data_IF_546621111091
#
_entry.id   IF_546621111091
#
_cell.length_a   1.000
_cell.length_b   1.000
_cell.length_c   1.000
_cell.angle_alpha   90.00
_cell.angle_beta   90.00
_cell.angle_gamma   90.00
#
_symmetry.space_group_name_H-M   'P 1'
#
loop_
_entity.id
_entity.type
_entity.pdbx_description
1 polymer ?
#
# COMPACT_ATOMS: atom_id res chain seq x y z
N UNK A 1 -16.67 -5.79 -15.12
CA UNK A 1 -15.78 -4.60 -13.93
C UNK A 1 -14.24 -4.39 -14.74
N UNK A 2 -14.26 -3.07 -14.99
CA UNK A 2 -13.05 -2.91 -16.00
C UNK A 2 -11.59 -3.12 -15.08
N UNK A 3 -11.02 -3.70 -15.62
CA UNK A 3 -9.07 -4.21 -15.10
C UNK A 3 -8.36 -3.39 -14.39
N UNK A 4 -8.84 -2.09 -14.38
CA UNK A 4 -8.43 -0.89 -13.62
C UNK A 4 -9.11 -0.71 -12.58
N UNK A 5 -10.05 -1.19 -12.46
CA UNK A 5 -10.96 -0.59 -11.29
C UNK A 5 -10.81 -2.17 -10.23
N UNK A 6 -10.66 -3.18 -10.94
CA UNK A 6 -10.26 -4.50 -10.01
C UNK A 6 -8.80 -4.08 -9.34
N UNK A 7 -7.43 -3.70 -10.29
CA UNK A 7 -6.36 -3.20 -9.77
C UNK A 7 -6.27 -2.32 -8.80
N UNK A 8 -6.93 -1.08 -8.77
CA UNK A 8 -7.28 -0.22 -7.93
C UNK A 8 -7.67 -0.56 -6.67
N UNK A 9 -8.73 -1.61 -6.32
CA UNK A 9 -9.08 -2.26 -5.38
C UNK A 9 -7.85 -3.21 -4.50
N UNK A 10 -7.40 -3.95 -5.50
CA UNK A 10 -6.66 -4.96 -4.84
C UNK A 10 -5.31 -4.11 -4.11
N UNK A 11 -5.10 -3.25 -5.20
CA UNK A 11 -3.76 -2.33 -4.30
C UNK A 11 -4.38 -1.79 -3.06
N UNK A 12 -5.73 -1.50 -2.98
CA UNK A 12 -6.06 -0.84 -1.51
C UNK A 12 -6.33 -2.14 -0.29
N UNK A 13 -7.13 -3.16 -0.82
CA UNK A 13 -7.33 -4.09 -0.49
C UNK A 13 -5.85 -4.90 0.92
N UNK A 14 -4.90 -4.57 -0.28
CA UNK A 14 -3.36 -5.11 -0.05
C UNK A 14 -2.41 -3.98 1.13
N UNK A 15 -2.98 -3.01 0.68
CA UNK A 15 -2.98 -1.69 1.59
C UNK A 15 -3.20 -1.97 2.93
N UNK A 16 -4.64 -2.27 2.76
CA UNK A 16 -5.58 -2.26 4.53
C UNK A 16 -5.04 -3.81 5.35
N UNK A 17 -4.81 -4.96 4.70
CA UNK A 17 -4.65 -6.00 4.88
C UNK A 17 -2.76 -5.52 5.48
N UNK A 18 -2.23 -5.30 4.60
CA UNK A 18 -0.71 -4.87 5.22
C UNK A 18 -0.63 -4.07 6.56
N UNK A 19 -1.85 -3.33 6.75
CA UNK A 19 -1.76 -2.40 7.78
C UNK A 19 -2.53 -3.23 9.70
N UNK A 20 -3.49 -4.23 9.53
CA UNK A 20 -3.78 -5.30 9.89
C UNK A 20 -2.80 -6.15 10.63
N UNK A 21 -2.31 -6.82 9.34
CA UNK A 21 -1.01 -7.75 9.39
C UNK A 21 0.17 -7.08 9.91
N UNK A 22 0.69 -6.88 10.89
CA UNK A 22 1.77 -6.27 11.34
C UNK A 22 3.06 -6.61 11.06
N UNK A 23 3.11 -7.97 10.26
CA UNK A 23 3.87 -9.01 9.57
C UNK A 23 3.89 -8.87 8.39
N UNK A 24 2.80 -8.54 7.18
CA UNK A 24 2.92 -8.15 6.10
C UNK A 24 3.64 -7.47 5.42
N UNK A 25 4.82 -7.29 5.48
CA UNK A 25 5.65 -6.77 4.41
C UNK A 25 5.96 -6.82 3.30
N UNK A 26 5.14 -7.89 3.28
CA UNK A 26 5.49 -8.46 1.55
C UNK A 26 3.99 -8.05 0.80
N UNK A 27 2.98 -8.02 1.91
CA UNK A 27 1.81 -7.42 1.13
C UNK A 27 2.11 -5.36 1.25
N UNK A 28 2.75 -5.10 2.06
CA UNK A 28 3.23 -3.57 1.85
C UNK A 28 3.84 -2.87 0.06
N UNK A 29 4.92 -4.24 -0.14
CA UNK A 29 5.60 -4.07 -0.70
C UNK A 29 4.99 -4.34 -1.96
N UNK A 30 3.78 -5.47 -2.24
CA UNK A 30 3.12 -5.58 -3.39
C UNK A 30 2.18 -4.59 -3.51
N UNK A 31 1.62 -4.04 -2.74
CA UNK A 31 0.50 -2.43 -2.64
C UNK A 31 1.57 -1.30 -3.04
N UNK A 32 2.66 -1.35 -2.84
CA UNK A 32 3.38 -0.02 -3.10
C UNK A 32 3.81 -0.11 -5.18
N UNK A 33 4.37 -1.51 -5.15
CA UNK A 33 4.68 -1.39 -6.24
C UNK A 33 3.63 -1.80 -7.60
N UNK A 34 2.49 -2.26 -7.28
CA UNK A 34 0.93 -2.43 -7.90
C UNK A 34 0.34 -1.06 -8.39
N UNK A 35 0.63 -0.26 -7.43
CA UNK A 35 0.29 0.77 -6.92
C UNK A 35 0.83 2.04 -7.66
N UNK A 36 1.81 2.27 -7.73
CA UNK A 36 3.32 2.78 -8.82
C UNK A 36 3.10 2.55 -9.86
N UNK A 37 2.79 1.25 -10.25
CA UNK A 37 2.54 0.47 -11.81
C UNK A 37 1.52 1.28 -11.83
N UNK A 38 0.73 1.16 -11.64
CA UNK A 38 -0.85 1.63 -11.90
C UNK A 38 -0.90 3.23 -12.05
N UNK A 39 -0.33 4.09 -10.99
CA UNK A 39 -0.12 5.47 -11.14
C UNK A 39 1.18 6.04 -12.35
N UNK A 40 1.96 5.22 -12.49
CA UNK A 40 2.41 5.57 -13.70
C UNK A 40 1.83 4.67 -15.39
N UNK A 41 0.92 4.37 -14.98
CA UNK A 41 0.14 3.66 -16.16
C UNK A 41 -0.79 4.96 -16.39
N UNK A 42 -1.61 5.53 -15.48
CA UNK A 42 -2.57 6.40 -15.40
C UNK A 42 -2.04 7.58 -15.18
N UNK A 43 -1.07 8.45 -16.37
CA UNK A 43 -1.04 9.82 -16.45
C UNK A 43 -2.00 10.38 -17.28
N UNK A 44 -3.25 9.87 -17.50
CA UNK A 44 -4.47 10.89 -17.35
C UNK A 44 -5.03 11.79 -16.58
N UNK A 45 -5.55 13.07 -16.88
CA UNK A 45 -6.16 13.51 -15.94
C UNK A 45 -7.24 13.64 -15.51
N UNK A 46 -8.20 11.85 -15.97
CA UNK A 46 -9.63 11.62 -15.29
C UNK A 46 -9.73 10.71 -14.79
N UNK A 47 -8.73 10.04 -14.38
CA UNK A 47 -8.58 8.78 -13.68
C UNK A 47 -9.18 8.92 -12.12
N UNK A 48 -10.36 8.50 -12.02
CA UNK A 48 -10.88 9.00 -10.53
C UNK A 48 -10.58 7.97 -9.84
N UNK A 49 -9.64 7.06 -10.20
CA UNK A 49 -9.27 5.67 -8.66
C UNK A 49 -7.97 6.18 -8.61
N UNK A 50 -7.05 7.28 -9.20
CA UNK A 50 -6.08 7.72 -8.21
C UNK A 50 -6.05 7.79 -7.17
N UNK A 51 -6.64 8.67 -6.62
CA UNK A 51 -7.24 8.42 -4.98
C UNK A 51 -7.43 7.46 -4.50
N UNK A 52 -7.96 6.15 -4.96
CA UNK A 52 -8.01 5.09 -4.31
C UNK A 52 -6.20 4.48 -3.93
N UNK A 53 -5.82 4.44 -5.21
CA UNK A 53 -4.64 4.02 -5.15
C UNK A 53 -3.17 4.69 -4.31
N UNK A 54 -3.39 6.22 -4.44
CA UNK A 54 -2.41 6.59 -4.03
C UNK A 54 -3.08 6.41 -1.86
N UNK A 55 -4.19 6.21 -1.76
CA UNK A 55 -5.06 5.77 -0.06
C UNK A 55 -4.17 4.56 0.23
N UNK A 56 -3.86 3.99 -0.70
CA UNK A 56 -3.73 2.07 -0.67
C UNK A 56 -2.00 2.34 -0.66
N UNK A 57 -1.68 2.96 -1.03
CA UNK A 57 0.29 2.95 -1.35
C UNK A 57 0.55 3.46 0.14
N UNK A 58 -0.22 4.91 0.22
CA UNK A 58 0.15 5.70 1.83
C UNK A 58 -0.27 4.67 2.81
N UNK A 59 -1.48 3.98 3.11
CA UNK A 59 -1.62 2.70 4.16
C UNK A 59 -0.50 1.58 4.65
N UNK A 60 -0.04 1.63 3.27
CA UNK A 60 1.38 0.88 2.86
C UNK A 60 2.62 1.33 3.88
N UNK A 61 2.83 2.33 3.30
CA UNK A 61 4.08 3.18 3.74
C UNK A 61 4.19 3.62 5.27
N UNK A 62 2.24 3.89 5.82
CA UNK A 62 2.55 4.08 6.90
C UNK A 62 2.73 2.87 7.77
N UNK A 63 2.31 1.90 7.25
CA UNK A 63 2.18 0.35 8.17
C UNK A 63 3.63 -0.09 8.35
N UNK A 64 4.72 0.17 7.19
CA UNK A 64 6.23 -0.22 7.49
C UNK A 64 6.94 1.31 8.19
N UNK A 65 6.51 2.21 8.21
CA UNK A 65 6.69 3.52 9.58
C UNK A 65 6.35 2.20 11.08
N UNK A 66 5.03 1.96 10.89
CA UNK A 66 4.77 1.70 12.12
C UNK A 66 5.07 0.58 12.67
N UNK A 67 5.79 -0.19 11.97
CA UNK A 67 6.25 -1.36 11.99
C UNK A 67 7.76 -1.43 12.29
N UNK A 68 8.68 -0.51 11.81
CA UNK A 68 9.97 -0.10 11.99
C UNK A 68 9.98 0.65 13.35
N UNK A 69 9.00 1.57 13.76
CA UNK A 69 8.95 1.94 15.22
C UNK A 69 8.71 1.09 16.21
N UNK A 70 8.12 0.32 15.96
CA UNK A 70 7.78 -1.23 16.81
C UNK A 70 8.98 -2.09 16.92
N UNK A 71 9.91 -1.86 16.07
CA UNK A 71 11.01 -3.27 15.90
C UNK A 71 12.29 -2.31 16.64
N UNK A 72 12.20 -0.71 16.32
CA UNK A 72 12.85 -0.06 17.10
C UNK A 72 12.63 0.03 18.38
N UNK A 73 11.19 -0.23 19.11
CA UNK A 73 11.05 0.02 20.35
C UNK A 73 11.04 -1.36 21.02
N UNK A 74 10.89 -2.10 20.71
CA UNK A 74 10.97 -3.47 20.69
C UNK A 74 12.83 -4.34 20.93
N UNK A 75 13.43 -2.97 19.98
CA UNK A 75 15.12 -3.43 19.99
C UNK A 75 15.64 -4.21 21.90
N UNK A 76 15.78 -5.41 21.42
CA UNK A 76 16.06 -5.69 23.12
C UNK A 76 17.81 -5.26 23.29
N UNK A 77 16.76 -3.82 24.84
CA UNK A 77 18.05 -3.76 25.46
C UNK A 77 19.05 -5.53 25.85
N UNK A 78 20.28 -5.30 24.92
CA UNK A 78 21.17 -5.99 25.14
C UNK A 78 22.52 -5.46 26.08
#
# INVERSE_FOLDING_TARGET
MNLKNSTALAVLLLGVLSFFDLFGLEKAVIAILLGSAYLSESKGFGDKYKYLVYTGVGLGIISILILTVIMLSKSPKW
#
